data_IF_374311006656
#
_entry.id   IF_374311006656
#
_cell.length_a   1.000
_cell.length_b   1.000
_cell.length_c   1.000
_cell.angle_alpha   90.00
_cell.angle_beta   90.00
_cell.angle_gamma   90.00
#
_symmetry.space_group_name_H-M   'P 1'
#
loop_
_entity.id
_entity.type
_entity.pdbx_description
1 polymer ?
#
# COMPACT_ATOMS: atom_id res chain seq x y z
N UNK A 1 -15.94 -48.01 1.36
CA UNK A 1 -14.85 -47.74 0.46
C UNK A 1 -14.66 -45.93 0.60
N UNK A 2 -13.70 -45.82 1.06
CA UNK A 2 -13.48 -44.45 1.45
C UNK A 2 -12.40 -43.60 -0.08
N UNK A 3 -12.53 -43.00 -0.66
CA UNK A 3 -11.83 -42.79 -1.93
C UNK A 3 -11.29 -40.72 -1.07
N UNK A 4 -9.92 -41.14 -0.74
CA UNK A 4 -9.54 -39.67 -0.09
C UNK A 4 -8.79 -39.08 -1.53
N UNK A 5 -9.54 -38.26 -2.32
CA UNK A 5 -8.77 -37.18 -3.17
C UNK A 5 -8.15 -35.90 -2.08
N UNK A 6 -6.60 -36.27 -2.42
CA UNK A 6 -5.94 -35.05 -2.35
C UNK A 6 -5.89 -34.02 -2.95
N UNK A 7 -6.39 -33.07 -2.48
CA UNK A 7 -6.07 -32.11 -2.88
C UNK A 7 -4.53 -30.85 -2.83
N UNK A 8 -3.82 -31.18 -4.02
CA UNK A 8 -2.70 -30.30 -3.68
C UNK A 8 -2.93 -28.78 -3.93
N UNK A 9 -2.16 -28.26 -2.22
CA UNK A 9 -2.65 -27.14 -2.34
C UNK A 9 -1.21 -26.62 -3.48
N UNK A 10 -1.63 -26.02 -4.31
CA UNK A 10 -0.67 -25.03 -5.31
C UNK A 10 -0.29 -23.48 -4.66
N UNK A 11 1.31 -23.69 -3.72
CA UNK A 11 1.96 -22.77 -3.63
C UNK A 11 2.24 -21.78 -4.63
N UNK A 12 1.37 -20.79 -5.04
CA UNK A 12 1.95 -19.83 -5.92
C UNK A 12 3.02 -18.94 -5.14
N UNK A 13 4.10 -19.40 -6.10
CA UNK A 13 5.48 -18.68 -6.43
C UNK A 13 5.17 -17.73 -6.87
N UNK A 14 5.46 -16.11 -5.86
CA UNK A 14 5.43 -15.16 -6.64
C UNK A 14 6.96 -14.57 -6.59
N UNK A 15 7.39 -14.68 -7.87
CA UNK A 15 8.94 -14.31 -8.49
C UNK A 15 9.30 -13.40 -9.00
N UNK A 16 10.13 -12.64 -7.83
CA UNK A 16 10.46 -11.12 -7.17
C UNK A 16 12.00 -11.00 -8.38
N UNK A 17 11.47 -10.45 -9.05
CA UNK A 17 13.04 -9.83 -10.42
C UNK A 17 13.30 -8.64 -10.34
N UNK A 18 14.78 -8.55 -9.61
CA UNK A 18 15.71 -7.27 -9.50
C UNK A 18 16.32 -7.29 -11.17
N UNK A 19 16.35 -6.36 -11.77
CA UNK A 19 17.29 -6.37 -12.95
C UNK A 19 17.76 -4.84 -12.95
N UNK A 20 19.44 -4.83 -12.49
CA UNK A 20 20.42 -4.08 -12.56
C UNK A 20 20.95 -3.73 -14.06
N UNK A 21 20.55 -2.61 -14.81
CA UNK A 21 20.71 -2.24 -15.87
C UNK A 21 22.42 -1.65 -15.79
N UNK A 22 23.61 -2.77 -16.43
CA UNK A 22 25.03 -2.14 -15.84
C UNK A 22 24.84 -1.27 -17.18
N UNK A 23 25.41 0.06 -16.98
CA UNK A 23 25.88 0.59 -17.98
C UNK A 23 27.62 0.49 -18.06
N UNK A 24 27.67 -0.26 -19.57
CA UNK A 24 28.66 0.21 -20.43
C UNK A 24 29.26 1.29 -20.58
N UNK A 25 30.42 1.83 -19.98
CA UNK A 25 30.80 3.22 -19.99
C UNK A 25 32.12 2.62 -21.01
N UNK A 26 32.09 3.53 -22.23
CA UNK A 26 33.39 2.76 -23.01
C UNK A 26 33.97 3.96 -22.46
N UNK A 27 35.55 3.16 -22.55
CA UNK A 27 37.33 3.77 -22.11
C UNK A 27 37.50 4.80 -22.92
N UNK A 28 36.93 5.96 -23.11
CA UNK A 28 37.95 6.94 -23.51
C UNK A 28 38.98 7.78 -23.06
N UNK A 29 40.62 7.79 -23.33
CA UNK A 29 41.59 8.14 -22.31
C UNK A 29 41.09 9.77 -22.11
N UNK A 30 40.94 10.64 -20.91
CA UNK A 30 40.97 11.78 -20.70
C UNK A 30 42.33 12.16 -19.24
N UNK A 31 43.61 12.79 -19.78
CA UNK A 31 44.52 13.29 -18.75
C UNK A 31 44.21 13.56 -17.21
N UNK A 32 44.67 13.59 -16.22
CA UNK A 32 44.34 14.16 -14.96
C UNK A 32 44.93 15.62 -15.08
N UNK A 33 44.24 16.41 -14.41
CA UNK A 33 44.72 17.73 -13.60
C UNK A 33 43.79 17.66 -12.42
N UNK A 34 44.54 17.63 -10.98
CA UNK A 34 43.83 17.97 -9.75
C UNK A 34 43.78 18.92 -9.50
N UNK A 35 42.92 19.79 -9.09
CA UNK A 35 42.99 20.72 -7.74
C UNK A 35 42.43 20.22 -6.66
N UNK A 36 43.81 20.16 -5.54
CA UNK A 36 43.44 20.02 -3.88
C UNK A 36 42.71 20.70 -3.56
N UNK A 37 41.59 20.84 -3.14
CA UNK A 37 40.80 21.63 -2.35
C UNK A 37 40.03 20.64 -1.36
N UNK A 38 40.89 20.93 -0.14
CA UNK A 38 39.99 20.74 1.75
C UNK A 38 39.08 21.28 1.77
N UNK A 39 38.18 20.95 1.22
CA UNK A 39 36.70 21.10 2.65
C UNK A 39 36.42 19.93 3.10
N UNK A 40 36.49 19.75 4.04
CA UNK A 40 36.00 18.79 5.29
C UNK A 40 34.42 18.43 5.10
N UNK A 41 33.62 18.43 4.93
CA UNK A 41 32.18 18.62 4.55
C UNK A 41 32.09 17.33 5.50
N UNK A 42 31.83 17.71 6.37
CA UNK A 42 31.57 16.75 7.53
C UNK A 42 30.04 16.73 7.75
N UNK A 43 29.32 16.17 6.90
CA UNK A 43 27.95 16.27 7.21
C UNK A 43 27.50 14.93 8.39
N UNK A 44 27.17 15.40 9.16
CA UNK A 44 26.93 15.11 10.36
C UNK A 44 25.72 14.15 10.32
N UNK A 45 25.79 12.93 10.13
CA UNK A 45 24.52 11.72 10.02
C UNK A 45 23.78 11.89 11.24
N UNK A 46 22.78 12.67 11.08
CA UNK A 46 22.15 12.14 12.41
C UNK A 46 21.70 10.85 12.57
N UNK A 47 22.19 10.18 13.76
CA UNK A 47 21.57 8.47 13.67
C UNK A 47 20.30 8.74 13.88
N UNK A 48 19.33 8.74 13.01
CA UNK A 48 17.90 8.37 13.15
C UNK A 48 17.50 7.17 13.56
N UNK A 49 17.09 7.37 14.34
CA UNK A 49 16.29 6.36 15.94
C UNK A 49 14.66 6.26 15.56
N UNK A 50 14.61 4.98 15.38
CA UNK A 50 12.97 5.01 15.30
C UNK A 50 12.24 5.31 17.04
N UNK A 51 11.47 6.17 16.75
CA UNK A 51 10.63 6.69 18.30
C UNK A 51 9.60 6.36 18.10
N UNK A 52 8.95 5.12 18.45
CA UNK A 52 7.81 4.90 18.67
C UNK A 52 6.60 5.63 19.34
N UNK A 53 7.61 6.65 19.93
CA UNK A 53 6.07 7.63 20.94
C UNK A 53 6.26 9.06 20.17
N UNK A 54 6.98 9.31 19.13
CA UNK A 54 6.73 10.34 18.29
C UNK A 54 6.96 10.34 16.31
N UNK A 55 6.76 8.75 15.98
CA UNK A 55 6.67 8.38 14.76
C UNK A 55 5.85 7.34 14.36
N UNK A 56 5.28 7.19 13.12
CA UNK A 56 4.10 6.98 12.47
C UNK A 56 5.19 5.00 12.32
N UNK A 57 4.22 4.40 12.42
CA UNK A 57 4.17 2.69 12.95
C UNK A 57 4.74 2.40 11.17
N UNK A 58 4.00 3.24 10.34
CA UNK A 58 3.66 2.44 9.11
C UNK A 58 4.96 3.55 8.29
N UNK A 59 5.18 5.08 8.62
CA UNK A 59 6.24 5.55 7.72
C UNK A 59 7.56 5.64 8.14
N UNK A 60 7.50 5.62 9.60
CA UNK A 60 8.89 6.07 9.92
C UNK A 60 8.87 7.50 10.27
N UNK A 61 8.38 7.84 9.83
CA UNK A 61 8.36 9.77 9.55
C UNK A 61 7.75 10.21 11.26
N UNK A 62 8.05 10.75 11.69
CA UNK A 62 8.12 11.81 12.74
C UNK A 62 6.14 12.65 12.35
N UNK A 63 5.53 12.42 13.60
CA UNK A 63 4.27 13.00 13.52
C UNK A 63 4.27 14.62 13.71
N UNK A 64 3.30 15.35 13.31
CA UNK A 64 3.10 16.51 13.57
C UNK A 64 2.75 16.71 14.97
N UNK A 65 3.08 17.66 16.14
CA UNK A 65 2.09 17.64 17.18
C UNK A 65 0.79 17.58 17.26
N UNK A 66 0.03 18.02 16.35
CA UNK A 66 -1.42 17.87 16.09
C UNK A 66 -1.64 16.81 16.00
N UNK A 67 -1.04 15.82 15.50
CA UNK A 67 -1.33 14.24 14.81
C UNK A 67 -1.15 13.83 16.42
N UNK A 68 -0.10 14.22 16.64
CA UNK A 68 0.27 13.36 18.00
C UNK A 68 -0.53 13.55 19.58
N UNK A 69 -1.09 14.64 19.74
CA UNK A 69 -1.94 15.30 20.36
C UNK A 69 -3.67 14.33 20.22
N UNK A 70 -3.76 14.25 18.66
CA UNK A 70 -4.82 13.45 18.51
C UNK A 70 -4.96 12.00 18.92
N UNK A 71 -4.04 11.74 19.31
CA UNK A 71 -3.79 10.18 19.91
C UNK A 71 -5.17 9.85 20.91
N UNK A 72 -5.57 8.82 21.03
CA UNK A 72 -5.41 7.66 20.46
C UNK A 72 -6.10 7.62 18.64
N UNK A 73 -5.13 6.61 17.96
CA UNK A 73 -5.73 6.61 16.62
C UNK A 73 -5.83 5.17 16.67
N UNK A 74 -7.50 4.54 15.93
CA UNK A 74 -7.17 3.00 15.51
C UNK A 74 -6.58 3.42 13.85
N UNK A 75 -5.76 2.03 13.34
CA UNK A 75 -5.34 1.49 12.20
C UNK A 75 -7.26 1.29 11.07
N UNK A 76 -7.39 1.95 10.32
CA UNK A 76 -8.58 1.36 9.41
C UNK A 76 -7.97 0.93 8.28
N UNK A 77 -8.35 0.02 7.41
CA UNK A 77 -7.88 -0.76 6.72
C UNK A 77 -9.26 -0.73 5.20
N UNK A 78 -8.90 -0.15 4.31
CA UNK A 78 -10.08 -0.28 3.47
C UNK A 78 -9.41 -1.08 2.29
N UNK A 79 -10.37 -1.81 1.71
CA UNK A 79 -10.05 -3.19 0.59
C UNK A 79 -10.44 -2.17 -0.70
N UNK A 80 -9.34 -1.54 -1.41
CA UNK A 80 -9.97 -0.91 -2.65
C UNK A 80 -9.89 -2.15 -3.63
N UNK A 81 -10.76 -1.99 -4.72
CA UNK A 81 -10.25 -2.90 -5.89
C UNK A 81 -9.44 -2.23 -6.65
N UNK A 82 -8.78 -3.36 -7.84
CA UNK A 82 -7.76 -2.79 -8.70
C UNK A 82 -8.57 -3.66 -10.04
N UNK A 83 -9.50 -3.80 -10.17
CA UNK A 83 -9.87 -4.25 -11.54
C UNK A 83 -9.78 -2.71 -12.49
N UNK A 84 -9.51 -3.21 -13.48
CA UNK A 84 -9.46 -2.47 -14.89
C UNK A 84 -10.43 -1.14 -14.57
N UNK A 85 -11.84 -1.46 -14.78
CA UNK A 85 -13.01 -0.84 -14.09
C UNK A 85 -13.35 0.26 -13.37
N UNK A 86 -12.13 -0.39 -12.36
CA UNK A 86 -11.77 0.31 -10.65
C UNK A 86 -11.16 1.77 -11.23
N UNK A 87 -9.84 1.60 -12.04
CA UNK A 87 -8.94 2.42 -11.97
C UNK A 87 -9.43 3.80 -12.87
N UNK A 88 -8.93 5.20 -12.71
CA UNK A 88 -7.89 5.04 -11.62
C UNK A 88 -8.73 4.90 -10.42
N UNK A 89 -7.84 4.91 -8.98
CA UNK A 89 -8.55 4.98 -7.91
C UNK A 89 -8.15 5.93 -7.42
N UNK A 90 -8.41 6.37 -6.13
CA UNK A 90 -8.49 7.33 -4.96
C UNK A 90 -7.95 6.96 -4.07
N UNK A 91 -7.32 7.55 -2.81
CA UNK A 91 -7.23 7.43 -1.42
C UNK A 91 -5.51 6.43 -1.16
N UNK A 92 -5.16 6.53 -2.44
CA UNK A 92 -4.17 5.04 -2.34
C UNK A 92 -2.61 6.19 -2.00
N UNK A 93 -2.62 7.13 -2.73
CA UNK A 93 -1.53 8.13 -2.30
C UNK A 93 -1.59 8.80 -1.08
N UNK A 94 -2.77 9.08 -0.20
CA UNK A 94 -2.90 9.51 1.26
C UNK A 94 -2.75 8.45 2.17
N UNK A 95 -2.88 7.30 1.67
CA UNK A 95 -2.49 6.07 3.11
C UNK A 95 -1.19 6.01 3.62
N UNK A 96 -1.01 6.02 4.69
CA UNK A 96 0.36 5.70 5.45
C UNK A 96 1.03 4.08 4.78
N UNK A 97 0.12 3.15 4.90
CA UNK A 97 0.87 2.24 3.90
C UNK A 97 -0.64 1.54 3.21
N UNK A 98 0.42 1.16 1.62
CA UNK A 98 -0.82 -0.06 0.94
C UNK A 98 0.18 -1.19 0.82
N UNK A 99 -0.73 -2.43 1.29
CA UNK A 99 -0.65 -3.62 0.67
C UNK A 99 -1.83 -3.85 -0.26
N UNK A 100 -0.82 -4.83 -1.93
CA UNK A 100 -1.17 -5.59 -2.91
C UNK A 100 -1.46 -6.74 -2.68
N UNK A 101 -1.90 -7.48 -2.66
CA UNK A 101 -3.07 -8.96 -2.73
C UNK A 101 -3.36 -9.41 -3.66
N UNK A 102 -2.72 -10.61 -4.18
CA UNK A 102 -3.57 -11.47 -5.30
C UNK A 102 -5.21 -11.93 -4.86
N UNK A 103 -5.49 -12.06 -5.72
CA UNK A 103 -6.99 -12.12 -5.57
C UNK A 103 -7.40 -13.35 -6.62
N UNK A 104 -8.09 -13.80 -6.54
CA UNK A 104 -9.51 -14.52 -7.93
C UNK A 104 -9.31 -13.89 -9.29
N UNK A 105 -8.63 -14.69 -9.91
CA UNK A 105 -8.80 -14.37 -11.25
C UNK A 105 -7.69 -13.82 -11.91
N UNK A 106 -6.44 -14.29 -11.24
CA UNK A 106 -5.04 -13.26 -11.54
C UNK A 106 -5.08 -12.14 -11.20
N UNK A 107 -5.95 -11.46 -10.92
CA UNK A 107 -6.22 -10.05 -9.92
C UNK A 107 -5.79 -9.48 -8.85
N UNK A 108 -4.91 -8.46 -8.47
CA UNK A 108 -5.02 -7.80 -6.86
C UNK A 108 -6.06 -7.10 -6.63
N UNK A 109 -6.35 -6.75 -5.50
CA UNK A 109 -6.82 -5.67 -4.54
C UNK A 109 -5.81 -5.16 -3.88
N UNK A 110 -6.04 -3.73 -3.30
CA UNK A 110 -5.34 -3.61 -2.11
C UNK A 110 -5.93 -3.30 -0.91
N UNK A 111 -5.26 -3.06 0.31
CA UNK A 111 -5.41 -2.67 1.56
C UNK A 111 -4.64 -1.47 1.81
N UNK A 112 -5.09 -0.52 1.77
CA UNK A 112 -4.80 1.28 1.81
C UNK A 112 -5.08 1.23 3.61
N UNK A 113 -4.03 1.24 4.37
CA UNK A 113 -4.35 1.53 6.13
C UNK A 113 -3.70 2.94 6.23
N UNK A 114 -4.83 3.50 7.18
CA UNK A 114 -4.78 5.13 7.78
C UNK A 114 -4.72 4.62 9.43
N UNK A 115 -4.05 5.33 9.70
CA UNK A 115 -3.71 5.75 10.81
C UNK A 115 -3.67 7.01 11.69
N UNK A 116 -2.40 8.00 10.90
CA UNK A 116 -1.98 9.53 10.65
C UNK A 116 -2.55 10.05 10.05
N UNK A 117 -2.75 9.47 8.41
CA UNK A 117 -3.18 10.12 7.29
C UNK A 117 -4.48 10.10 7.41
N UNK A 118 -4.94 10.99 6.47
CA UNK A 118 -6.20 11.18 5.97
C UNK A 118 -6.72 11.29 4.35
N UNK A 119 -8.31 10.86 4.05
CA UNK A 119 -8.66 10.87 2.47
C UNK A 119 -10.14 11.29 2.97
N UNK A 120 -10.38 11.90 2.37
CA UNK A 120 -12.39 12.47 2.33
C UNK A 120 -12.88 11.76 0.83
N UNK A 121 -11.36 10.70 0.38
CA UNK A 121 -11.93 10.11 -0.97
C UNK A 121 -11.36 8.75 -1.22
N UNK A 122 -11.44 7.76 -0.39
CA UNK A 122 -10.77 6.33 -0.63
C UNK A 122 -11.68 5.46 -1.54
N UNK A 123 -11.36 4.70 -2.39
CA UNK A 123 -11.70 3.61 -3.87
C UNK A 123 -11.25 3.19 -4.81
N UNK A 124 -11.79 2.75 -5.62
CA UNK A 124 -13.37 1.80 -5.11
C UNK A 124 -13.26 0.91 -4.13
N UNK A 125 -14.19 0.64 -2.92
CA UNK A 125 -14.42 -0.04 -2.14
C UNK A 125 -14.62 -1.25 -2.39
N UNK A 126 -14.54 -2.55 -2.09
CA UNK A 126 -14.72 -3.69 -2.37
C UNK A 126 -14.78 -4.41 -1.33
N UNK A 127 -15.05 -6.37 -1.91
CA UNK A 127 -15.56 -7.34 -0.96
C UNK A 127 -13.77 -7.64 -0.47
N UNK A 128 -14.32 -8.25 1.17
CA UNK A 128 -13.45 -8.72 1.55
C UNK A 128 -13.14 -9.89 1.05
N UNK A 129 -11.67 -10.94 1.31
CA UNK A 129 -11.17 -11.83 0.98
C UNK A 129 -10.73 -12.69 2.17
N UNK A 130 -10.95 -13.50 2.47
CA UNK A 130 -10.25 -14.90 3.38
C UNK A 130 -8.45 -14.12 3.75
N UNK A 131 -8.32 -13.70 3.10
CA UNK A 131 -6.71 -13.00 3.95
C UNK A 131 -6.21 -11.95 4.11
N UNK A 132 -7.57 -11.39 4.64
CA UNK A 132 -7.67 -9.72 4.93
C UNK A 132 -7.20 -9.92 6.36
N UNK A 133 -8.07 -10.93 7.16
CA UNK A 133 -7.56 -10.72 8.35
C UNK A 133 -6.43 -11.16 9.05
N UNK A 134 -6.10 -11.21 8.27
CA UNK A 134 -4.20 -11.93 8.58
C UNK A 134 -3.38 -10.57 8.69
N UNK A 135 -4.20 -10.06 7.49
CA UNK A 135 -2.96 -8.65 7.23
C UNK A 135 -3.15 -7.54 8.09
N UNK A 136 -4.67 -7.43 8.91
CA UNK A 136 -5.39 -5.93 9.26
C UNK A 136 -4.94 -6.70 10.86
N UNK A 137 -5.28 -7.77 11.00
CA UNK A 137 -4.90 -7.87 12.81
C UNK A 137 -4.05 -8.02 13.76
N UNK A 138 -2.43 -7.96 12.85
CA UNK A 138 -1.41 -7.67 13.74
C UNK A 138 -1.43 -5.95 14.36
N UNK A 139 -2.32 -5.48 13.23
CA UNK A 139 -2.01 -4.12 13.74
C UNK A 139 -3.43 -3.51 14.33
N UNK A 140 -4.44 -4.40 14.60
CA UNK A 140 -5.72 -4.24 15.30
C UNK A 140 -6.36 -3.50 14.89
N UNK A 141 -6.34 -3.39 13.35
CA UNK A 141 -6.85 -2.76 12.72
C UNK A 141 -8.43 -2.74 12.48
N UNK A 142 -9.38 -2.27 12.07
CA UNK A 142 -10.78 -2.04 11.70
C UNK A 142 -10.47 -2.40 9.99
N UNK A 143 -11.63 -3.08 9.24
CA UNK A 143 -11.72 -3.95 7.95
C UNK A 143 -12.62 -3.10 7.37
N UNK A 144 -12.58 -1.89 6.56
CA UNK A 144 -14.15 -1.29 5.95
C UNK A 144 -13.86 -2.09 4.44
N UNK A 145 -15.17 -2.57 3.92
CA UNK A 145 -15.55 -3.47 2.65
C UNK A 145 -16.59 -3.11 2.30
N UNK A 146 -17.15 -3.43 0.94
CA UNK A 146 -18.48 -3.40 0.62
C UNK A 146 -19.33 -4.77 0.66
N UNK A 147 -18.65 -5.21 1.71
CA UNK A 147 -19.15 -6.85 1.72
C UNK A 147 -18.33 -7.92 2.30
N UNK A 148 -19.08 -9.09 1.36
CA UNK A 148 -18.29 -10.44 1.09
C UNK A 148 -19.12 -11.74 0.48
N UNK A 149 -18.54 -12.36 0.35
CA UNK A 149 -19.14 -13.94 0.39
C UNK A 149 -20.23 -14.11 1.60
N UNK A 150 -20.86 -15.03 1.24
CA UNK A 150 -21.99 -14.98 2.74
C UNK A 150 -20.71 -16.08 3.42
N UNK A 151 -21.39 -15.49 4.81
CA UNK A 151 -20.52 -16.22 5.85
C UNK A 151 -18.89 -15.95 6.35
N UNK A 152 -17.74 -14.97 5.43
CA UNK A 152 -16.80 -14.63 5.54
C UNK A 152 -16.68 -13.75 6.55
N UNK A 153 -17.32 -12.67 6.81
CA UNK A 153 -17.49 -11.09 7.53
C UNK A 153 -17.80 -11.68 8.73
N UNK A 154 -18.33 -12.91 9.11
CA UNK A 154 -18.89 -13.49 10.74
C UNK A 154 -17.76 -13.99 10.60
N UNK A 155 -17.15 -15.24 10.15
CA UNK A 155 -15.37 -15.27 10.65
C UNK A 155 -14.38 -15.03 10.55
N UNK A 156 -14.46 -13.29 9.54
CA UNK A 156 -13.04 -12.36 9.76
C UNK A 156 -13.36 -11.94 11.85
N UNK A 157 -14.82 -11.44 12.15
CA UNK A 157 -14.90 -11.35 13.21
C UNK A 157 -14.82 -11.96 14.13
N UNK A 158 -14.62 -13.54 14.47
CA UNK A 158 -14.13 -14.50 15.09
C UNK A 158 -13.04 -14.48 15.13
N UNK A 159 -11.95 -13.57 14.19
CA UNK A 159 -10.86 -13.62 13.84
C UNK A 159 -10.42 -12.56 14.98
N UNK A 160 -11.27 -11.99 15.53
CA UNK A 160 -10.41 -10.55 16.02
C UNK A 160 -10.78 -9.42 15.60
N UNK A 161 -11.20 -9.52 14.60
CA UNK A 161 -10.85 -8.06 13.31
C UNK A 161 -12.90 -7.47 13.07
N UNK A 162 -12.75 -6.23 13.02
CA UNK A 162 -13.99 -5.43 13.53
C UNK A 162 -14.12 -5.64 11.54
N UNK A 163 -14.98 -5.32 11.38
CA UNK A 163 -15.95 -5.41 9.95
C UNK A 163 -16.49 -4.22 9.91
N UNK A 164 -16.66 -3.13 9.12
CA UNK A 164 -17.44 -2.27 8.97
C UNK A 164 -17.68 -2.41 7.06
N UNK A 165 -19.02 -2.64 6.91
CA UNK A 165 -19.58 -3.16 5.57
C UNK A 165 -20.64 -2.15 5.66
N UNK A 166 -20.70 -1.78 4.03
CA UNK A 166 -21.60 -0.62 3.07
C UNK A 166 -23.13 -0.38 3.87
N UNK A 167 -23.59 -1.94 3.80
CA UNK A 167 -25.06 -2.11 4.80
C UNK A 167 -24.80 -1.66 6.09
N UNK A 168 -24.15 -1.77 6.69
CA UNK A 168 -23.82 -1.51 8.11
C UNK A 168 -23.73 -0.29 8.89
N UNK A 169 -22.54 0.61 8.04
CA UNK A 169 -21.64 1.91 8.35
C UNK A 169 -22.55 2.77 7.29
N UNK A 170 -22.78 3.87 7.98
CA UNK A 170 -23.57 4.67 7.03
C UNK A 170 -22.27 5.57 6.73
N UNK A 171 -20.95 4.97 6.32
CA UNK A 171 -19.84 5.64 6.48
C UNK A 171 -19.03 6.23 4.42
N UNK A 172 -19.79 5.44 4.25
CA UNK A 172 -19.40 4.84 2.65
C UNK A 172 -20.84 5.39 1.57
N UNK A 173 -20.27 5.96 1.10
CA UNK A 173 -21.21 6.54 -0.66
C UNK A 173 -21.12 6.42 -1.74
N UNK A 174 -21.73 6.06 -3.11
CA UNK A 174 -21.59 5.55 -3.88
C UNK A 174 -21.71 6.82 -5.17
N UNK A 175 -21.01 7.02 -5.67
CA UNK A 175 -20.60 8.08 -6.82
C UNK A 175 -21.55 8.18 -7.98
N UNK A 176 -21.74 8.99 -8.80
CA UNK A 176 -22.80 8.58 -9.90
C UNK A 176 -21.83 8.60 -11.20
N UNK A 177 -20.80 8.92 -11.39
CA UNK A 177 -19.77 9.17 -12.40
C UNK A 177 -19.36 7.93 -12.92
N UNK A 178 -19.45 7.08 -11.59
CA UNK A 178 -19.30 5.45 -12.03
C UNK A 178 -20.61 4.14 -11.81
N UNK A 179 -20.29 3.11 -12.59
CA UNK A 179 -21.33 2.27 -12.59
C UNK A 179 -20.44 1.06 -11.59
N UNK A 180 -21.85 0.89 -10.65
CA UNK A 180 -21.18 0.04 -9.78
C UNK A 180 -20.99 -1.68 -10.52
N UNK A 181 -20.27 -2.12 -9.57
CA UNK A 181 -19.05 -2.45 -8.23
C UNK A 181 -18.28 -1.03 -7.92
N UNK A 182 -18.13 -0.45 -9.43
CA UNK A 182 -16.93 0.25 -8.72
C UNK A 182 -16.98 1.66 -8.93
N UNK A 183 -17.49 2.02 -7.66
CA UNK A 183 -18.77 3.39 -7.24
C UNK A 183 -18.85 3.36 -5.92
N UNK A 184 -18.24 2.53 -4.79
CA UNK A 184 -18.45 2.76 -3.51
C UNK A 184 -17.15 3.72 -3.11
N UNK A 185 -17.66 4.45 -2.35
CA UNK A 185 -16.49 5.29 -1.77
C UNK A 185 -16.33 5.61 -0.10
N UNK A 186 -15.64 5.90 0.01
CA UNK A 186 -15.35 6.08 1.88
C UNK A 186 -14.58 7.53 2.30
N UNK A 187 -14.81 8.47 3.37
CA UNK A 187 -13.93 9.15 4.36
C UNK A 187 -13.62 8.79 5.45
N UNK A 188 -12.27 9.02 5.32
CA UNK A 188 -11.54 8.46 6.22
C UNK A 188 -12.12 9.24 8.10
N UNK A 189 -12.39 10.21 7.77
CA UNK A 189 -12.62 11.10 8.80
C UNK A 189 -14.47 10.64 9.28
N UNK A 190 -15.17 10.37 8.44
CA UNK A 190 -16.49 9.65 8.75
C UNK A 190 -16.17 8.65 9.30
N UNK A 191 -15.28 7.64 8.54
CA UNK A 191 -15.45 6.50 9.59
C UNK A 191 -14.92 6.52 10.68
N UNK A 192 -13.59 7.50 11.34
CA UNK A 192 -13.29 7.56 12.23
C UNK A 192 -14.56 8.00 13.72
N UNK A 193 -15.22 9.13 13.00
CA UNK A 193 -16.21 9.79 13.66
C UNK A 193 -17.15 8.46 14.34
N UNK A 194 -17.66 7.43 13.08
CA UNK A 194 -18.39 6.22 13.41
C UNK A 194 -17.81 5.14 14.36
N UNK A 195 -16.41 4.67 13.99
CA UNK A 195 -15.80 4.28 14.96
C UNK A 195 -15.91 4.80 16.47
N UNK A 196 -15.80 6.15 16.93
CA UNK A 196 -15.55 6.70 17.56
C UNK A 196 -17.28 6.29 18.66
N UNK A 197 -18.03 6.69 18.11
CA UNK A 197 -19.31 6.67 18.23
C UNK A 197 -19.77 5.39 19.04
N UNK A 198 -18.72 4.09 18.56
CA UNK A 198 -19.24 3.28 18.71
C UNK A 198 -18.27 2.26 19.90
N UNK A 199 -17.70 3.19 20.10
CA UNK A 199 -16.20 2.69 21.53
C UNK A 199 -15.24 2.04 20.44
N UNK A 200 -14.88 1.67 19.78
CA UNK A 200 -13.87 1.39 18.66
C UNK A 200 -12.52 2.45 18.72
N UNK A 201 -12.82 3.45 19.03
CA UNK A 201 -11.56 4.14 18.79
C UNK A 201 -10.57 4.06 20.34
N UNK A 202 -9.34 3.55 20.49
CA UNK A 202 -8.79 3.20 21.45
C UNK A 202 -7.24 3.37 21.42
N UNK A 203 -6.55 3.70 22.38
CA UNK A 203 -5.14 3.89 21.73
C UNK A 203 -4.76 2.39 21.45
N UNK A 204 -4.07 1.89 20.72
CA UNK A 204 -3.10 0.71 20.58
C UNK A 204 -1.68 0.85 20.38
N UNK A 205 -0.76 0.17 21.04
CA UNK A 205 0.60 -0.05 20.36
C UNK A 205 0.62 -0.94 18.93
N UNK A 206 0.94 -0.32 17.77
CA UNK A 206 1.37 -1.00 16.66
C UNK A 206 2.90 -0.93 16.56
N UNK A 207 3.04 -2.05 16.36
CA UNK A 207 4.62 -2.21 16.17
C UNK A 207 4.79 -1.62 15.11
N UNK A 208 6.14 -1.64 14.80
CA UNK A 208 6.40 -1.12 13.27
C UNK A 208 6.14 -2.14 11.56
N UNK A 209 5.72 -1.38 11.08
CA UNK A 209 5.63 -2.41 9.66
C UNK A 209 7.26 -2.82 9.53
N UNK A 210 8.34 -1.84 9.33
CA UNK A 210 9.67 -1.90 8.69
C UNK A 210 10.43 -1.59 10.11
N UNK A 211 11.92 -2.06 10.02
CA UNK A 211 13.03 -1.74 10.88
C UNK A 211 13.73 -0.35 10.56
N UNK A 212 12.86 0.57 10.35
CA UNK A 212 12.97 2.03 10.37
C UNK A 212 13.98 2.38 11.21
N UNK A 213 14.93 2.84 10.30
CA UNK A 213 16.73 3.21 11.11
C UNK A 213 17.72 3.65 9.70
N UNK A 214 19.20 4.15 9.73
CA UNK A 214 20.38 4.71 9.33
C UNK A 214 20.98 3.90 9.34
N UNK A 215 21.34 2.51 9.06
CA UNK A 215 22.22 1.44 8.95
C UNK A 215 22.11 1.34 7.74
N UNK A 216 22.55 2.16 7.01
CA UNK A 216 22.85 2.04 5.31
C UNK A 216 23.95 0.83 4.64
N UNK A 217 24.52 0.77 5.69
CA UNK A 217 25.94 -0.26 5.64
C UNK A 217 25.74 -1.28 4.52
N UNK A 218 24.80 -1.93 4.24
CA UNK A 218 24.10 -2.95 3.73
C UNK A 218 23.38 -2.71 2.41
N UNK A 219 22.89 -1.12 2.24
CA UNK A 219 22.65 -0.86 1.13
C UNK A 219 23.29 -0.67 0.10
N UNK A 220 22.82 -1.37 -1.13
CA UNK A 220 23.35 -1.07 -2.26
C UNK A 220 22.65 -0.23 -3.00
N UNK A 221 22.95 0.39 -4.14
CA UNK A 221 22.37 1.17 -5.01
C UNK A 221 20.50 0.66 -5.42
N UNK A 222 19.67 1.42 -5.22
CA UNK A 222 18.49 0.95 -5.41
C UNK A 222 18.06 0.54 -6.79
N UNK A 223 17.50 -0.05 -7.27
CA UNK A 223 17.07 -1.08 -8.23
C UNK A 223 16.51 0.28 -9.56
N UNK A 224 17.00 0.46 -10.67
CA UNK A 224 16.23 1.44 -11.41
C UNK A 224 14.69 1.08 -11.71
N UNK A 225 14.46 -0.69 -11.70
CA UNK A 225 13.12 -1.04 -12.11
C UNK A 225 13.32 -2.39 -11.04
N UNK A 226 12.15 -2.28 -10.54
CA UNK A 226 10.96 -3.70 -9.99
C UNK A 226 10.37 -4.11 -10.64
N UNK A 227 10.33 -5.49 -10.90
CA UNK A 227 9.08 -6.22 -11.63
C UNK A 227 8.51 -7.08 -10.39
N UNK A 228 7.28 -7.44 -10.07
CA UNK A 228 6.62 -7.75 -9.49
C UNK A 228 5.30 -8.72 -10.22
N UNK A 229 5.60 -9.91 -10.53
CA UNK A 229 4.43 -10.79 -11.32
C UNK A 229 3.53 -11.32 -10.21
N UNK A 230 2.24 -11.10 -9.75
CA UNK A 230 1.56 -11.83 -8.91
C UNK A 230 1.01 -12.85 -9.87
N UNK A 231 0.63 -12.69 -10.78
CA UNK A 231 0.05 -14.00 -11.55
C UNK A 231 0.11 -13.44 -13.40
N UNK A 232 -0.37 -14.55 -14.37
CA UNK A 232 -0.09 -14.41 -15.48
C UNK A 232 -1.10 -13.26 -16.05
N UNK A 233 -1.68 -12.56 -15.57
CA UNK A 233 -2.97 -11.54 -15.68
C UNK A 233 -2.46 -10.21 -14.99
N UNK A 234 -1.51 -10.52 -14.05
CA UNK A 234 -1.12 -9.50 -13.50
C UNK A 234 0.42 -8.80 -13.47
N UNK A 235 0.90 -8.51 -13.90
CA UNK A 235 2.28 -7.59 -13.69
C UNK A 235 2.53 -6.48 -13.39
N UNK A 236 2.80 -5.90 -12.35
CA UNK A 236 3.52 -4.69 -11.93
C UNK A 236 4.59 -4.28 -11.65
N UNK A 237 5.43 -2.84 -12.74
CA UNK A 237 6.51 -2.39 -12.75
C UNK A 237 6.53 -1.28 -11.96
N UNK A 238 7.86 -1.25 -10.97
CA UNK A 238 8.35 -0.33 -10.48
C UNK A 238 9.50 0.63 -11.16
N UNK A 239 8.80 1.93 -11.57
CA UNK A 239 10.65 2.40 -12.40
C UNK A 239 10.94 3.34 -11.34
N UNK A 240 12.27 3.30 -10.99
CA UNK A 240 12.91 4.97 -10.13
C UNK A 240 12.81 5.69 -11.22
N UNK A 241 12.62 7.25 -10.86
CA UNK A 241 12.71 8.63 -11.26
C UNK A 241 13.12 9.32 -10.31
N UNK A 242 13.68 10.59 -10.52
CA UNK A 242 13.86 11.38 -9.43
C UNK A 242 13.86 11.08 -8.15
N UNK A 243 14.73 9.43 -7.17
CA UNK A 243 14.21 9.28 -6.17
C UNK A 243 13.15 8.67 -5.61
N UNK A 244 11.80 8.71 -6.39
CA UNK A 244 10.89 7.94 -6.30
C UNK A 244 10.37 7.25 -7.50
N UNK A 245 9.58 5.96 -7.12
CA UNK A 245 9.22 5.15 -7.55
C UNK A 245 8.06 5.15 -8.32
N UNK A 246 7.77 5.83 -9.74
CA UNK A 246 6.82 5.33 -10.14
C UNK A 246 6.03 3.71 -10.71
N UNK A 247 4.43 3.68 -10.31
CA UNK A 247 3.80 3.05 -10.83
C UNK A 247 3.47 2.41 -12.25
N UNK A 248 3.80 0.92 -12.51
CA UNK A 248 3.32 0.65 -14.04
C UNK A 248 2.04 -0.61 -13.75
N UNK A 249 1.64 -1.04 -14.74
CA UNK A 249 0.95 -2.37 -14.80
C UNK A 249 0.66 -2.76 -15.90
N UNK A 250 0.63 -3.97 -16.18
CA UNK A 250 0.19 -5.21 -17.41
C UNK A 250 -1.17 -5.74 -16.76
N UNK A 251 -1.84 -5.71 -17.52
CA UNK A 251 -2.83 -6.35 -17.26
C UNK A 251 -3.18 -7.22 -18.27
N UNK A 252 -3.67 -8.60 -18.16
CA UNK A 252 -3.83 -9.62 -19.12
C UNK A 252 -2.21 -10.66 -19.47
N UNK A 253 -2.34 -10.73 -20.68
CA UNK A 253 -1.11 -11.98 -21.46
C UNK A 253 -0.24 -10.83 -22.38
N UNK A 254 -0.64 -9.47 -21.66
CA UNK A 254 0.29 -8.69 -22.56
C UNK A 254 1.61 -8.57 -22.14
N UNK A 255 2.78 -7.85 -23.11
CA UNK A 255 4.08 -8.22 -23.14
C UNK A 255 4.44 -7.42 -21.91
N UNK A 256 5.72 -7.34 -21.36
CA UNK A 256 5.98 -6.02 -20.36
C UNK A 256 6.28 -4.98 -20.48
N UNK A 257 6.43 -4.70 -22.43
CA UNK A 257 6.53 -3.34 -22.91
C UNK A 257 5.25 -2.86 -23.27
N UNK A 258 4.13 -3.47 -22.75
CA UNK A 258 2.90 -2.29 -22.97
C UNK A 258 2.37 -1.99 -21.58
N UNK A 259 3.22 -2.20 -20.67
CA UNK A 259 2.75 -1.24 -19.17
C UNK A 259 2.64 0.14 -19.70
N UNK A 260 1.34 0.03 -18.49
CA UNK A 260 0.57 1.34 -18.93
C UNK A 260 0.97 1.85 -17.44
N UNK A 261 0.86 3.41 -17.09
CA UNK A 261 0.91 4.10 -15.69
C UNK A 261 -0.40 4.15 -14.81
N UNK A 262 0.08 3.50 -13.82
CA UNK A 262 -1.05 3.38 -12.54
C UNK A 262 -1.22 4.62 -12.39
N UNK A 263 -2.77 5.44 -12.43
CA UNK A 263 -3.03 6.84 -12.19
C UNK A 263 -3.78 6.26 -10.50
N UNK A 264 -3.42 7.71 -10.00
CA UNK A 264 -4.64 8.15 -9.00
C UNK A 264 -5.65 9.35 -9.36
N UNK A 265 -7.04 9.18 -9.06
CA UNK A 265 -7.33 10.42 -8.82
C UNK A 265 -7.84 11.01 -8.16
N UNK A 266 -8.38 11.87 -7.21
CA UNK A 266 -8.62 12.99 -6.09
C UNK A 266 -10.05 13.20 -6.24
N UNK A 267 -10.96 13.80 -5.44
CA UNK A 267 -12.03 14.00 -5.51
C UNK A 267 -12.88 15.00 -6.51
N UNK A 268 -11.85 15.92 -7.14
CA UNK A 268 -11.83 17.33 -7.27
C UNK A 268 -11.56 17.26 -8.84
N UNK A 269 -11.11 15.73 -9.32
CA UNK A 269 -10.89 15.14 -10.63
C UNK A 269 -9.24 14.93 -11.35
N UNK A 270 -8.48 15.75 -10.38
CA UNK A 270 -7.31 15.69 -10.67
C UNK A 270 -6.42 14.43 -11.04
N UNK A 271 -5.96 14.21 -11.75
CA UNK A 271 -4.93 12.34 -11.77
C UNK A 271 -3.52 12.69 -11.95
N UNK A 272 -2.71 11.83 -11.28
CA UNK A 272 -1.15 11.34 -11.50
C UNK A 272 -0.47 10.44 -11.54
N UNK A 273 0.54 9.86 -11.93
CA UNK A 273 0.59 8.45 -11.72
C UNK A 273 1.11 8.20 -10.07
N UNK A 274 0.86 7.13 -9.81
CA UNK A 274 1.34 6.46 -8.27
C UNK A 274 2.52 6.43 -8.10
N UNK A 275 2.80 6.92 -7.12
CA UNK A 275 4.46 6.87 -6.73
C UNK A 275 4.48 5.94 -5.18
N UNK A 276 5.42 5.54 -5.08
CA UNK A 276 6.15 4.99 -4.29
C UNK A 276 5.74 5.68 -2.88
N UNK A 277 5.28 5.27 -1.87
CA UNK A 277 4.76 5.60 -0.45
C UNK A 277 6.46 5.73 0.13
N UNK A 278 7.57 4.95 -0.14
CA UNK A 278 8.31 4.79 0.35
C UNK A 278 9.45 5.17 -0.24
N UNK A 279 10.48 6.01 0.12
CA UNK A 279 12.11 6.48 -0.61
C UNK A 279 12.81 5.18 0.13
N UNK A 280 13.01 4.24 -1.34
CA UNK A 280 14.05 3.24 -0.96
C UNK A 280 15.33 3.72 -1.34
#
# INVERSE_FOLDING_TARGET
>A
LCNSSNESTDVVDTTTTVINEENTIDEGDVTTTSPTDSSSDTSIVENYEYDKEKMSPFTGLELSPELWLKRPRRVIAFKVDNNLNARPQSGLQEADTVMEILVEGGMTRFLAFYMDRTSSYVGPIRSARPTDPNLVRPYGGILVVSGATAGLIPAIRELGVPVLEEVSAPTMFRIANRKAPHNLYADTELVREYIDQKGFLFNQDVNPLYDFGNDQSNWKTGAGRVTVKYSDFTTVIWKLDNDQYSRFIVDGYSPEDDAVAHNFITRDGYTDILLSLIHI
#
